data_IF_119744606358
#
_entry.id   IF_119744606358
#
_cell.length_a   1.000
_cell.length_b   1.000
_cell.length_c   1.000
_cell.angle_alpha   90.00
_cell.angle_beta   90.00
_cell.angle_gamma   90.00
#
_symmetry.space_group_name_H-M   'P 1'
#
loop_
_entity.id
_entity.type
_entity.pdbx_description
1 polymer ?
#
# COMPACT_ATOMS: atom_id res chain seq x y z
N UNK A 1 -22.53 24.18 -30.99
CA UNK A 1 -23.56 24.35 -29.67
C UNK A 1 -24.53 23.43 -29.68
N UNK A 2 -24.42 23.48 -28.26
CA UNK A 2 -25.92 22.55 -27.47
C UNK A 2 -26.70 23.81 -27.61
N UNK A 3 -28.16 23.17 -28.10
CA UNK A 3 -29.30 24.03 -27.82
C UNK A 3 -29.46 24.77 -26.31
N UNK A 4 -29.76 25.62 -25.85
CA UNK A 4 -30.08 26.03 -24.43
C UNK A 4 -31.11 24.84 -23.83
N UNK A 5 -31.88 24.04 -24.19
CA UNK A 5 -32.92 22.97 -24.46
C UNK A 5 -32.46 22.20 -23.54
N UNK A 6 -31.51 21.46 -24.44
CA UNK A 6 -30.42 20.61 -24.26
C UNK A 6 -29.33 20.93 -22.96
N UNK A 7 -28.72 21.89 -23.00
CA UNK A 7 -27.70 22.38 -21.86
C UNK A 7 -29.15 22.40 -20.80
N UNK A 8 -30.19 22.67 -20.42
CA UNK A 8 -30.80 22.58 -19.28
C UNK A 8 -31.42 21.44 -18.78
N UNK A 9 -31.41 20.75 -20.09
CA UNK A 9 -31.81 19.04 -19.49
C UNK A 9 -30.55 18.10 -19.68
N UNK A 10 -29.46 18.04 -20.05
CA UNK A 10 -28.87 17.10 -19.44
C UNK A 10 -27.55 17.73 -18.72
N UNK A 11 -27.02 17.11 -17.75
CA UNK A 11 -25.78 17.41 -16.92
C UNK A 11 -24.50 17.14 -18.23
N UNK A 12 -23.78 17.81 -17.29
CA UNK A 12 -22.58 18.45 -17.88
C UNK A 12 -21.22 17.76 -17.37
N UNK A 13 -20.63 16.58 -17.60
CA UNK A 13 -19.37 16.18 -16.89
C UNK A 13 -18.20 17.11 -16.68
N UNK A 14 -18.16 17.86 -15.59
CA UNK A 14 -16.91 18.70 -15.23
C UNK A 14 -15.77 17.94 -15.12
N UNK A 15 -15.58 16.81 -14.36
CA UNK A 15 -14.36 15.50 -14.22
C UNK A 15 -15.36 14.16 -14.50
N UNK A 16 -14.39 13.52 -14.34
CA UNK A 16 -14.63 12.05 -14.41
C UNK A 16 -15.33 11.31 -13.29
N UNK A 17 -15.69 12.23 -12.53
CA UNK A 17 -16.03 12.17 -10.82
C UNK A 17 -17.41 12.67 -10.80
N UNK A 18 -17.30 14.24 -11.28
CA UNK A 18 -17.97 15.86 -11.14
C UNK A 18 -18.70 16.09 -12.35
N UNK A 19 -20.28 16.10 -12.13
CA UNK A 19 -21.04 16.19 -12.65
C UNK A 19 -21.99 17.63 -12.55
N UNK A 20 -22.25 18.73 -13.45
CA UNK A 20 -23.03 19.44 -12.96
C UNK A 20 -24.60 19.18 -13.84
N UNK A 21 -25.89 19.72 -13.29
CA UNK A 21 -26.86 20.05 -13.90
C UNK A 21 -28.28 21.04 -13.24
N UNK A 22 -28.96 20.68 -13.83
CA UNK A 22 -30.58 21.46 -13.50
C UNK A 22 -31.00 20.23 -12.55
N UNK A 23 -32.31 20.55 -12.16
CA UNK A 23 -32.97 19.47 -11.22
C UNK A 23 -33.74 18.65 -12.41
N UNK A 24 -34.30 18.59 -13.61
CA UNK A 24 -34.38 17.71 -14.76
C UNK A 24 -34.20 16.86 -14.71
N UNK A 25 -32.61 16.45 -14.50
CA UNK A 25 -32.28 15.82 -14.77
C UNK A 25 -31.83 14.53 -13.83
N UNK A 26 -32.67 14.95 -12.54
CA UNK A 26 -33.03 13.65 -11.57
C UNK A 26 -33.85 12.62 -11.83
N UNK A 27 -35.34 13.31 -13.24
CA UNK A 27 -36.12 12.83 -13.17
C UNK A 27 -35.65 11.77 -14.33
N UNK A 28 -34.42 11.74 -15.13
CA UNK A 28 -33.61 10.82 -15.80
C UNK A 28 -32.71 9.92 -15.53
N UNK A 29 -33.49 8.43 -14.37
CA UNK A 29 -32.78 7.75 -14.00
C UNK A 29 -31.90 6.50 -14.69
N UNK A 30 -32.09 6.63 -15.58
CA UNK A 30 -31.01 6.29 -16.82
C UNK A 30 -29.49 6.97 -16.66
N UNK A 31 -29.48 8.34 -16.62
CA UNK A 31 -28.33 9.02 -16.69
C UNK A 31 -27.63 8.69 -15.16
N UNK A 32 -28.28 8.75 -13.93
CA UNK A 32 -27.60 8.38 -12.69
C UNK A 32 -27.17 6.55 -12.58
N UNK A 33 -27.75 6.04 -13.06
CA UNK A 33 -27.84 4.65 -13.23
C UNK A 33 -26.14 4.09 -14.12
N UNK A 34 -26.53 4.79 -15.80
CA UNK A 34 -24.94 4.94 -16.62
C UNK A 34 -23.76 5.61 -16.29
N UNK A 35 -24.06 6.63 -15.62
CA UNK A 35 -22.86 7.51 -15.09
C UNK A 35 -22.66 6.90 -13.33
N UNK A 36 -23.28 5.93 -12.83
CA UNK A 36 -22.94 5.40 -11.62
C UNK A 36 -23.08 6.21 -10.47
N UNK A 37 -23.73 7.63 -10.45
CA UNK A 37 -23.79 8.03 -9.67
C UNK A 37 -24.29 8.12 -8.11
N UNK A 38 -22.99 8.48 -7.38
CA UNK A 38 -23.22 7.51 -5.96
C UNK A 38 -24.14 8.58 -4.85
N UNK A 39 -23.53 9.80 -5.33
CA UNK A 39 -23.52 10.82 -4.34
C UNK A 39 -24.31 11.80 -5.36
N UNK A 40 -24.88 12.93 -4.25
CA UNK A 40 -25.63 14.09 -5.13
C UNK A 40 -25.74 15.38 -3.77
N UNK A 41 -25.45 16.41 -4.12
CA UNK A 41 -25.66 17.39 -3.79
C UNK A 41 -26.49 18.21 -4.23
N UNK A 42 -27.94 18.50 -3.11
CA UNK A 42 -29.18 19.21 -4.19
C UNK A 42 -29.10 20.78 -3.04
N UNK A 43 -28.34 21.79 -4.07
CA UNK A 43 -28.75 22.74 -3.69
C UNK A 43 -29.66 24.09 -4.55
N UNK A 44 -31.08 23.94 -3.74
CA UNK A 44 -31.95 24.70 -4.04
C UNK A 44 -32.99 24.41 -2.59
N UNK A 45 -34.29 25.13 -2.56
CA UNK A 45 -34.53 25.79 -1.39
C UNK A 45 -36.17 24.07 -0.91
N UNK A 46 -36.73 23.78 -1.93
CA UNK A 46 -37.41 22.33 -1.85
C UNK A 46 -36.67 21.50 -2.52
N UNK A 47 -35.73 20.67 -2.44
CA UNK A 47 -35.23 19.76 -3.62
C UNK A 47 -35.82 18.23 -3.32
N UNK A 48 -35.75 17.28 -4.74
CA UNK A 48 -36.46 16.44 -4.05
C UNK A 48 -35.68 15.52 -3.75
N UNK A 49 -36.33 14.26 -2.95
CA UNK A 49 -35.62 13.56 -2.05
C UNK A 49 -35.72 11.75 -3.02
N UNK A 50 -34.15 11.88 -2.96
CA UNK A 50 -33.65 11.13 -3.64
C UNK A 50 -34.26 9.65 -3.16
N UNK A 51 -33.95 9.26 -1.97
CA UNK A 51 -34.36 8.10 -1.27
C UNK A 51 -35.22 7.29 -1.51
N UNK A 52 -36.70 7.96 -1.71
CA UNK A 52 -37.81 7.09 -2.36
C UNK A 52 -37.54 6.42 -3.87
N UNK A 53 -36.15 7.34 -4.43
CA UNK A 53 -36.06 6.55 -5.77
C UNK A 53 -34.99 5.87 -5.90
N UNK A 54 -34.25 6.22 -5.56
CA UNK A 54 -32.60 5.52 -5.23
C UNK A 54 -32.11 6.04 -3.72
N UNK A 55 -32.31 4.82 -3.50
CA UNK A 55 -31.84 4.42 -1.66
C UNK A 55 -30.64 4.34 -1.74
N UNK A 56 -29.55 4.00 -2.65
CA UNK A 56 -28.10 3.73 -2.68
C UNK A 56 -27.46 5.11 -2.77
N UNK A 57 -27.99 6.05 -2.88
CA UNK A 57 -27.08 7.32 -3.46
C UNK A 57 -27.55 8.38 -2.12
N UNK A 58 -26.07 8.36 -1.92
CA UNK A 58 -26.27 9.73 -0.38
C UNK A 58 -26.46 11.06 -1.11
N UNK A 59 -27.40 12.07 -0.30
CA UNK A 59 -27.92 12.88 -0.79
C UNK A 59 -27.38 14.37 0.04
N UNK A 60 -26.40 15.18 -0.36
CA UNK A 60 -26.25 16.28 0.55
C UNK A 60 -27.42 17.59 0.35
N UNK A 61 -27.92 17.89 1.27
CA UNK A 61 -29.57 19.46 0.57
C UNK A 61 -28.70 20.32 1.53
N UNK A 62 -28.98 21.16 0.73
CA UNK A 62 -28.42 22.76 0.98
C UNK A 62 -29.72 23.44 0.65
N UNK A 63 -30.15 23.86 1.55
CA UNK A 63 -31.53 24.66 0.98
C UNK A 63 -31.74 26.12 1.24
N UNK A 64 -30.87 26.54 0.20
CA UNK A 64 -30.95 27.87 -0.08
C UNK A 64 -31.63 28.73 -1.17
N UNK A 65 -32.37 29.70 -1.45
CA UNK A 65 -32.67 30.17 -2.84
C UNK A 65 -31.16 31.46 -3.25
N UNK A 66 -31.76 31.06 -4.44
CA UNK A 66 -30.58 32.15 -5.85
C UNK A 66 -30.55 33.79 -5.42
N UNK A 67 -30.33 33.64 -4.02
CA UNK A 67 -30.22 35.37 -3.34
C UNK A 67 -28.51 35.48 -3.62
N UNK A 68 -28.44 36.90 -4.04
CA UNK A 68 -27.22 37.56 -3.93
C UNK A 68 -26.57 37.54 -2.47
N UNK A 69 -28.00 37.99 -1.33
CA UNK A 69 -27.47 38.05 -0.01
C UNK A 69 -27.16 36.61 1.09
N UNK A 70 -27.56 35.68 0.00
CA UNK A 70 -27.06 34.11 0.98
C UNK A 70 -25.68 33.96 1.01
N UNK A 71 -25.07 34.05 2.20
CA UNK A 71 -23.45 33.43 2.53
C UNK A 71 -23.31 31.52 2.04
N UNK A 72 -22.80 31.84 1.18
CA UNK A 72 -22.50 30.39 0.77
C UNK A 72 -21.21 29.67 1.61
N UNK A 73 -20.07 31.03 2.54
CA UNK A 73 -18.83 30.05 2.95
C UNK A 73 -19.47 28.93 3.91
N UNK A 74 -20.45 29.37 5.37
CA UNK A 74 -21.08 28.44 5.93
C UNK A 74 -21.11 26.57 5.47
N UNK A 75 -21.54 27.38 4.16
CA UNK A 75 -21.66 25.46 3.70
C UNK A 75 -20.48 24.43 2.82
N UNK A 76 -19.25 25.76 2.87
CA UNK A 76 -17.60 24.90 1.95
C UNK A 76 -17.71 24.18 2.91
N UNK A 77 -16.88 24.16 3.72
CA UNK A 77 -16.43 23.13 4.77
C UNK A 77 -17.44 21.40 4.27
N UNK A 78 -18.89 21.60 4.73
CA UNK A 78 -19.60 20.42 4.76
C UNK A 78 -19.44 20.06 3.25
N UNK A 79 -19.55 21.12 2.28
CA UNK A 79 -19.59 20.26 0.90
C UNK A 79 -18.16 19.65 0.29
N UNK A 80 -16.92 20.30 1.17
CA UNK A 80 -15.51 19.96 0.83
C UNK A 80 -15.53 18.71 1.34
N UNK A 81 -15.96 18.33 2.77
CA UNK A 81 -15.87 17.12 3.05
C UNK A 81 -16.78 15.87 2.56
N UNK A 82 -17.99 16.61 2.07
CA UNK A 82 -18.73 15.88 1.12
C UNK A 82 -18.16 15.17 -0.09
N UNK A 83 -17.46 15.76 -0.41
CA UNK A 83 -16.74 15.58 -2.18
C UNK A 83 -15.42 14.89 -1.55
N UNK A 84 -15.39 14.86 -0.42
CA UNK A 84 -13.37 14.28 0.37
C UNK A 84 -14.03 12.70 0.68
N UNK A 85 -12.54 12.22 0.79
CA UNK A 85 -12.76 10.86 0.94
C UNK A 85 -12.93 9.55 0.38
N UNK A 86 -12.18 8.43 0.48
CA UNK A 86 -10.84 8.48 0.79
C UNK A 86 -10.25 7.37 0.19
N UNK A 87 -10.10 6.52 -0.83
CA UNK A 87 -9.88 6.14 -1.41
C UNK A 87 -9.24 6.65 -2.95
N UNK A 88 -8.83 6.83 -4.32
CA UNK A 88 -8.73 6.99 -5.23
C UNK A 88 -9.84 6.59 -6.21
N UNK A 89 -11.12 7.32 -7.00
CA UNK A 89 -11.86 6.35 -7.51
C UNK A 89 -13.18 5.88 -7.27
N UNK A 90 -13.96 5.53 -5.76
CA UNK A 90 -14.94 5.21 -6.24
C UNK A 90 -16.73 6.38 -5.33
N UNK A 91 -16.30 7.46 -5.30
CA UNK A 91 -16.92 8.80 -5.53
C UNK A 91 -17.85 9.24 -6.75
N UNK A 92 -18.64 9.26 -7.44
CA UNK A 92 -19.58 10.05 -8.44
C UNK A 92 -20.27 10.86 -8.13
N UNK A 93 -19.90 12.03 -8.54
CA UNK A 93 -20.92 13.15 -7.48
C UNK A 93 -21.17 13.99 -8.41
N UNK A 94 -22.90 14.33 -8.46
CA UNK A 94 -23.44 14.93 -9.02
C UNK A 94 -24.05 16.09 -8.27
N UNK A 95 -23.67 17.59 -8.60
CA UNK A 95 -24.46 19.21 -8.08
C UNK A 95 -25.20 19.39 -8.83
N UNK A 96 -26.42 19.94 -8.50
CA UNK A 96 -27.43 20.46 -8.91
C UNK A 96 -28.32 21.42 -8.20
N UNK A 97 -29.04 22.38 -8.79
CA UNK A 97 -30.19 23.03 -8.46
C UNK A 97 -31.29 23.36 -9.47
N UNK A 98 -31.90 24.05 -9.45
CA UNK A 98 -33.10 24.07 -10.56
C UNK A 98 -32.76 24.37 -11.69
N UNK A 99 -32.09 25.23 -11.99
CA UNK A 99 -31.22 25.33 -13.48
C UNK A 99 -30.06 25.08 -13.79
N UNK A 100 -29.42 24.69 -12.78
CA UNK A 100 -27.57 23.83 -13.19
C UNK A 100 -26.79 25.71 -13.64
N UNK A 101 -27.20 26.52 -13.00
CA UNK A 101 -26.57 27.88 -13.77
C UNK A 101 -26.05 28.86 -12.43
N UNK A 102 -26.20 28.73 -11.16
CA UNK A 102 -26.04 29.81 -9.71
C UNK A 102 -25.55 29.32 -9.25
N UNK A 103 -26.37 28.54 -8.20
CA UNK A 103 -26.24 27.81 -6.97
C UNK A 103 -25.12 26.56 -6.95
N UNK A 104 -25.65 25.93 -7.49
CA UNK A 104 -24.57 24.37 -8.61
C UNK A 104 -23.41 24.91 -8.90
N UNK A 105 -23.41 25.61 -9.70
CA UNK A 105 -22.28 25.98 -10.48
C UNK A 105 -20.96 26.97 -9.82
N UNK A 106 -21.81 27.53 -8.39
CA UNK A 106 -20.65 28.12 -7.35
C UNK A 106 -20.31 27.11 -6.55
N UNK A 107 -20.96 26.20 -6.53
CA UNK A 107 -20.30 24.61 -5.35
C UNK A 107 -19.40 24.24 -6.46
N UNK A 108 -19.35 23.94 -7.73
CA UNK A 108 -18.73 23.41 -8.28
C UNK A 108 -17.18 23.95 -8.79
N UNK A 109 -17.56 25.46 -8.89
CA UNK A 109 -15.95 26.20 -9.17
C UNK A 109 -15.78 26.13 -7.59
N UNK A 110 -16.31 26.42 -6.14
CA UNK A 110 -15.84 25.99 -4.78
C UNK A 110 -14.98 25.00 -4.87
N UNK A 111 -15.32 23.88 -5.59
CA UNK A 111 -14.86 22.33 -5.20
C UNK A 111 -13.59 22.31 -5.94
N UNK A 112 -13.86 23.26 -7.14
CA UNK A 112 -12.34 23.19 -8.04
C UNK A 112 -11.24 23.66 -7.60
N UNK A 113 -11.42 25.07 -7.12
CA UNK A 113 -10.80 25.69 -6.55
C UNK A 113 -9.99 24.92 -4.85
N UNK A 114 -10.86 24.34 -4.18
CA UNK A 114 -10.59 23.46 -2.97
C UNK A 114 -9.48 22.35 -3.41
N UNK A 115 -10.15 21.80 -4.40
CA UNK A 115 -9.02 20.37 -4.73
C UNK A 115 -7.44 20.94 -5.38
N UNK A 116 -7.42 21.67 -6.30
CA UNK A 116 -6.40 22.65 -7.00
C UNK A 116 -5.07 23.04 -5.71
N UNK A 117 -6.21 23.82 -4.73
CA UNK A 117 -5.54 24.77 -3.14
C UNK A 117 -5.08 22.83 -2.62
N UNK A 118 -6.02 21.93 -2.47
CA UNK A 118 -5.40 20.73 -2.08
C UNK A 118 -4.10 19.96 -2.37
N UNK A 119 -4.18 20.39 -3.95
CA UNK A 119 -2.68 20.13 -4.60
C UNK A 119 -1.99 21.27 -4.31
N UNK A 120 -1.67 22.23 -4.18
CA UNK A 120 -0.73 23.17 -3.83
C UNK A 120 -0.53 24.11 -5.22
N UNK A 121 -1.63 24.02 -5.64
CA UNK A 121 -1.67 25.23 -6.89
C UNK A 121 -2.46 26.68 -6.49
N UNK A 122 -1.75 27.78 -7.02
CA UNK A 122 -2.57 28.94 -6.98
C UNK A 122 -3.79 28.86 -7.37
N UNK A 123 -5.05 29.34 -7.05
CA UNK A 123 -6.30 29.34 -7.56
C UNK A 123 -6.23 30.71 -8.37
N UNK A 124 -7.20 30.91 -9.00
CA UNK A 124 -7.82 31.84 -9.64
C UNK A 124 -9.35 31.56 -10.02
N UNK A 125 -10.52 32.64 -9.32
CA UNK A 125 -11.85 32.42 -9.67
C UNK A 125 -12.21 32.49 -11.51
N UNK A 126 -11.50 33.82 -11.71
CA UNK A 126 -12.17 33.65 -13.21
C UNK A 126 -11.50 32.57 -14.56
N UNK A 127 -10.30 32.04 -13.79
CA UNK A 127 -9.66 30.67 -14.93
C UNK A 127 -10.93 29.48 -14.49
N UNK A 128 -10.74 29.17 -13.22
CA UNK A 128 -11.64 28.44 -12.38
C UNK A 128 -13.11 28.37 -13.43
N UNK A 129 -13.69 29.44 -13.34
CA UNK A 129 -14.82 29.80 -14.03
C UNK A 129 -15.10 29.36 -15.47
N UNK A 130 -14.26 30.15 -16.04
CA UNK A 130 -14.56 29.60 -17.46
C UNK A 130 -13.86 28.24 -17.66
N UNK A 131 -13.12 27.39 -17.08
CA UNK A 131 -13.03 25.93 -16.99
C UNK A 131 -14.66 25.54 -17.26
N UNK A 132 -15.72 26.11 -16.10
CA UNK A 132 -16.50 25.19 -15.95
C UNK A 132 -17.73 25.97 -17.20
N UNK A 133 -17.18 26.98 -17.61
CA UNK A 133 -17.98 27.30 -18.70
C UNK A 133 -17.89 26.45 -20.09
N UNK A 134 -16.55 26.00 -20.37
CA UNK A 134 -16.38 25.27 -21.43
C UNK A 134 -17.22 23.82 -21.33
N UNK A 135 -17.31 23.43 -20.14
CA UNK A 135 -18.66 22.22 -20.14
C UNK A 135 -19.94 22.23 -20.37
N UNK A 136 -19.94 23.55 -19.43
CA UNK A 136 -21.63 24.00 -19.30
C UNK A 136 -21.53 25.49 -19.76
N UNK A 137 -21.79 26.11 -21.00
CA UNK A 137 -22.01 27.56 -21.20
C UNK A 137 -22.94 28.14 -20.75
N UNK A 138 -24.38 27.77 -20.34
CA UNK A 138 -25.05 28.50 -19.20
C UNK A 138 -24.73 28.87 -17.82
N UNK A 139 -23.28 28.36 -17.09
CA UNK A 139 -22.66 28.77 -16.06
C UNK A 139 -22.83 30.15 -16.20
N UNK A 140 -23.39 30.88 -14.89
CA UNK A 140 -23.37 32.10 -14.59
C UNK A 140 -23.60 32.49 -12.62
N UNK A 141 -22.77 32.32 -11.95
CA UNK A 141 -22.88 32.06 -10.41
C UNK A 141 -23.98 33.59 -10.22
N UNK A 142 -24.64 34.04 -9.58
CA UNK A 142 -25.09 35.32 -9.37
C UNK A 142 -23.80 36.39 -8.42
N UNK A 143 -23.80 37.70 -8.92
CA UNK A 143 -23.04 38.06 -8.17
C UNK A 143 -22.31 38.53 -6.97
N UNK A 144 -23.19 38.43 -6.25
CA UNK A 144 -23.41 38.05 -4.61
C UNK A 144 -22.10 36.45 -4.51
N UNK A 145 -22.45 35.14 -5.02
CA UNK A 145 -21.89 34.42 -5.05
C UNK A 145 -20.43 34.32 -5.75
N UNK A 146 -20.29 35.04 -6.37
CA UNK A 146 -18.84 35.18 -7.45
C UNK A 146 -18.53 36.23 -6.88
N UNK A 147 -18.85 37.07 -5.97
CA UNK A 147 -17.99 37.84 -4.70
C UNK A 147 -17.21 37.11 -3.81
N UNK A 148 -18.26 35.81 -2.84
CA UNK A 148 -17.68 34.92 -2.17
C UNK A 148 -16.76 34.17 -2.95
N UNK A 149 -16.81 33.60 -4.08
CA UNK A 149 -16.07 32.83 -4.31
C UNK A 149 -14.77 33.26 -4.59
N UNK A 150 -14.47 35.10 -5.63
CA UNK A 150 -13.25 35.27 -5.21
C UNK A 150 -12.50 35.43 -4.28
N UNK A 151 -13.49 36.03 -2.78
CA UNK A 151 -13.21 35.79 -1.73
C UNK A 151 -12.18 34.23 -1.44
N UNK A 152 -12.98 33.48 -1.45
CA UNK A 152 -12.22 31.95 -1.10
C UNK A 152 -11.29 31.63 -1.35
N UNK A 153 -10.88 32.34 -3.07
CA UNK A 153 -9.47 31.87 -3.93
C UNK A 153 -8.37 32.77 -3.29
N UNK A 154 -8.90 33.93 -2.53
CA UNK A 154 -7.90 34.35 -1.91
C UNK A 154 -7.50 34.25 -0.71
N UNK A 155 -8.22 33.70 -0.22
CA UNK A 155 -8.36 32.94 1.15
C UNK A 155 -7.05 31.75 0.90
N UNK A 156 -7.78 30.97 0.14
CA UNK A 156 -6.81 29.87 -0.14
C UNK A 156 -5.68 30.15 -0.45
N UNK A 157 -5.11 31.29 -1.43
CA UNK A 157 -4.14 31.67 -1.35
C UNK A 157 -2.98 31.90 -0.40
N UNK A 158 -3.24 32.88 0.44
CA UNK A 158 -3.07 33.42 1.20
C UNK A 158 -2.61 32.20 2.31
N UNK A 159 -3.56 31.12 2.58
CA UNK A 159 -3.06 29.83 3.43
C UNK A 159 -1.37 29.41 2.62
N UNK A 160 -2.02 28.89 1.17
CA UNK A 160 -0.70 28.44 0.83
C UNK A 160 0.59 29.65 0.64
N UNK A 161 0.33 30.42 0.75
CA UNK A 161 1.82 31.78 0.86
C UNK A 161 2.49 31.75 2.15
N UNK A 162 1.31 31.28 3.57
CA UNK A 162 1.75 31.64 4.48
C UNK A 162 2.67 30.62 4.94
N UNK A 163 2.28 29.11 4.31
CA UNK A 163 2.96 27.77 4.43
C UNK A 163 4.54 27.76 4.01
N UNK A 164 4.44 28.62 2.66
CA UNK A 164 5.80 28.60 1.96
C UNK A 164 6.56 29.79 2.90
N UNK A 165 6.19 30.36 4.04
CA UNK A 165 6.99 31.25 4.49
C UNK A 165 7.39 30.63 5.96
N UNK A 166 7.19 29.43 6.33
CA UNK A 166 8.24 28.88 7.10
C UNK A 166 8.80 27.60 6.69
N UNK A 167 10.14 28.38 6.16
CA UNK A 167 11.29 27.28 6.04
C UNK A 167 12.16 26.52 7.22
N UNK A 168 12.14 27.20 8.28
CA UNK A 168 13.05 27.06 9.20
C UNK A 168 12.64 25.98 10.51
N UNK A 169 11.46 25.62 10.53
CA UNK A 169 10.65 25.24 11.68
C UNK A 169 10.26 23.81 11.23
N UNK A 170 9.50 24.04 9.74
CA UNK A 170 9.14 23.04 9.08
C UNK A 170 10.41 22.34 8.69
N UNK A 171 10.94 22.60 8.07
CA UNK A 171 12.16 21.89 7.64
C UNK A 171 13.17 20.76 8.77
N UNK A 172 13.30 21.76 10.38
CA UNK A 172 13.44 20.85 11.42
C UNK A 172 12.76 19.51 11.40
N UNK A 173 11.24 20.43 11.72
CA UNK A 173 10.20 18.71 12.23
C UNK A 173 10.10 17.91 11.57
N UNK A 174 9.84 18.10 9.73
CA UNK A 174 10.00 17.25 9.17
C UNK A 174 11.45 16.42 8.81
N UNK A 175 12.93 16.67 8.75
CA UNK A 175 14.39 16.34 9.07
C UNK A 175 14.52 14.77 10.68
N UNK A 176 13.26 15.44 11.13
CA UNK A 176 13.45 14.87 12.79
C UNK A 176 12.01 14.10 12.86
N UNK A 177 10.71 14.87 12.69
CA UNK A 177 9.73 14.12 13.26
C UNK A 177 8.70 13.31 12.26
N UNK A 178 9.65 13.15 10.71
CA UNK A 178 8.53 12.64 10.03
C UNK A 178 8.73 10.57 9.53
N UNK A 179 7.86 9.95 10.04
CA UNK A 179 8.02 9.17 9.96
C UNK A 179 8.40 8.24 8.50
N UNK A 180 9.01 7.70 8.53
CA UNK A 180 9.32 7.10 6.33
C UNK A 180 7.94 6.15 6.40
N UNK A 181 6.84 6.29 7.05
CA UNK A 181 5.20 6.00 6.23
C UNK A 181 4.86 7.63 5.99
N UNK A 182 5.00 8.62 6.70
CA UNK A 182 4.60 9.63 6.11
C UNK A 182 4.92 10.25 5.40
N UNK A 183 6.25 10.00 4.94
CA UNK A 183 7.69 10.31 3.92
C UNK A 183 6.86 9.67 2.95
N UNK A 184 6.50 8.57 2.61
CA UNK A 184 5.84 7.44 1.92
C UNK A 184 4.49 8.00 1.16
N UNK A 185 3.85 8.56 2.02
CA UNK A 185 2.85 9.14 1.79
C UNK A 185 2.40 10.72 1.14
N UNK A 186 3.53 11.90 1.52
CA UNK A 186 3.21 12.83 1.55
C UNK A 186 4.27 13.07 -0.28
N UNK A 187 5.24 11.90 -0.43
CA UNK A 187 5.85 12.04 -1.41
C UNK A 187 5.05 11.71 -3.02
N UNK A 188 3.82 11.44 -3.07
CA UNK A 188 3.23 11.46 -3.84
C UNK A 188 1.67 12.61 -4.18
N UNK A 189 2.02 13.71 -3.02
CA UNK A 189 0.39 14.16 -3.35
C UNK A 189 0.48 15.42 -2.68
N UNK A 190 1.46 16.01 -2.59
CA UNK A 190 1.84 17.30 -1.94
C UNK A 190 2.53 17.73 -3.01
N UNK A 191 2.37 19.39 -3.51
CA UNK A 191 3.40 20.03 -3.89
C UNK A 191 4.66 20.88 -3.20
N UNK A 192 3.71 21.40 -2.32
CA UNK A 192 5.16 21.92 -0.98
C UNK A 192 5.66 20.70 -0.65
N UNK A 193 5.61 19.56 -0.24
CA UNK A 193 6.58 18.29 -0.46
C UNK A 193 7.38 18.30 -1.96
N UNK A 194 6.79 18.28 -3.38
CA UNK A 194 8.14 18.36 -4.35
C UNK A 194 8.49 19.43 -4.27
N UNK A 195 8.06 21.06 -3.70
CA UNK A 195 9.13 22.08 -4.00
C UNK A 195 9.95 22.21 -2.83
N UNK A 196 9.97 21.90 -1.76
CA UNK A 196 10.71 21.93 -0.72
C UNK A 196 11.40 20.98 -0.17
N UNK A 197 11.05 19.70 -0.53
CA UNK A 197 11.47 18.34 -0.14
C UNK A 197 12.34 17.81 -1.31
N UNK A 198 11.59 17.69 -2.36
CA UNK A 198 12.53 16.49 -3.49
C UNK A 198 13.89 16.65 -4.02
N UNK A 199 14.17 17.66 -3.75
CA UNK A 199 15.48 18.18 -3.97
C UNK A 199 16.68 17.39 -2.73
N UNK A 200 16.07 17.16 -1.54
CA UNK A 200 16.74 16.81 -0.32
C UNK A 200 16.41 15.57 0.13
N UNK A 201 15.43 15.11 -0.58
CA UNK A 201 14.43 13.34 -0.15
C UNK A 201 15.80 12.37 0.14
N UNK A 202 17.03 12.78 -0.95
CA UNK A 202 17.84 11.19 -0.37
C UNK A 202 18.44 11.68 0.90
N UNK A 203 18.80 12.79 1.02
CA UNK A 203 18.76 13.22 2.14
C UNK A 203 18.28 12.16 3.33
N UNK A 204 17.36 12.76 3.45
CA UNK A 204 16.19 12.70 4.73
C UNK A 204 16.27 10.98 4.69
N UNK A 205 16.37 10.29 3.41
CA UNK A 205 16.12 8.44 3.11
C UNK A 205 17.67 7.94 4.18
N UNK A 206 18.72 8.70 3.58
CA UNK A 206 20.35 8.60 4.03
C UNK A 206 20.04 8.77 5.47
N UNK A 207 19.28 9.49 6.37
CA UNK A 207 19.48 9.64 7.67
C UNK A 207 18.69 8.71 8.52
N UNK A 208 16.97 8.46 7.50
CA UNK A 208 16.68 7.32 8.31
C UNK A 208 17.38 5.88 8.00
N UNK A 209 17.62 5.31 7.34
CA UNK A 209 18.61 4.29 6.56
C UNK A 209 19.62 4.12 7.68
N UNK A 210 20.37 5.05 7.36
CA UNK A 210 21.71 5.11 8.38
C UNK A 210 21.23 4.98 10.45
N UNK A 211 20.32 5.42 10.69
CA UNK A 211 19.77 5.57 12.27
C UNK A 211 18.93 3.65 12.33
N UNK A 212 18.19 3.27 11.42
CA UNK A 212 17.06 2.31 11.55
C UNK A 212 18.14 0.82 11.10
N UNK A 213 19.24 1.03 10.20
CA UNK A 213 19.37 0.12 9.94
C UNK A 213 21.23 0.05 9.98
N UNK A 214 22.35 -1.16 9.57
CA UNK A 214 23.65 -0.62 9.98
C UNK A 214 24.03 -0.91 8.45
N UNK A 215 23.67 0.29 8.03
CA UNK A 215 24.08 0.39 6.38
C UNK A 215 25.46 1.37 6.59
N UNK A 216 26.60 1.24 5.78
CA UNK A 216 27.54 1.94 6.31
C UNK A 216 27.68 3.02 4.98
N UNK A 217 28.16 4.07 5.52
CA UNK A 217 27.81 5.65 4.52
C UNK A 217 28.17 4.91 3.21
N UNK A 218 29.35 4.25 2.49
CA UNK A 218 29.82 3.81 1.27
C UNK A 218 28.52 3.23 0.57
N UNK A 219 28.03 2.61 0.68
CA UNK A 219 26.99 1.66 0.20
C UNK A 219 25.57 2.40 -0.16
N UNK A 220 25.29 3.39 1.31
CA UNK A 220 24.47 4.54 0.60
C UNK A 220 24.66 5.82 -0.08
N UNK A 221 26.07 6.40 -0.71
CA UNK A 221 26.59 6.72 -1.60
C UNK A 221 26.43 6.02 -3.01
N UNK A 222 26.91 4.36 -3.08
CA UNK A 222 26.45 3.65 -4.13
C UNK A 222 25.50 4.13 -4.60
N UNK A 223 24.35 3.61 -3.62
CA UNK A 223 23.18 3.56 -4.28
C UNK A 223 22.95 4.94 -4.34
N UNK A 224 22.85 6.05 -4.39
CA UNK A 224 22.88 7.45 -5.12
C UNK A 224 23.53 7.72 -6.50
N UNK A 225 24.95 7.11 -6.03
CA UNK A 225 25.49 7.57 -7.37
C UNK A 225 24.74 6.39 -8.79
N UNK A 226 24.29 5.49 -8.10
CA UNK A 226 23.63 4.93 -9.33
C UNK A 226 21.95 4.60 -10.03
N UNK A 227 21.90 5.78 -8.79
CA UNK A 227 19.90 6.25 -8.85
C UNK A 227 19.29 5.30 -8.11
N UNK A 228 19.76 4.60 -7.41
CA UNK A 228 19.39 3.08 -6.34
C UNK A 228 17.99 4.11 -5.73
N UNK A 229 16.86 4.03 -6.11
CA UNK A 229 15.58 4.76 -4.89
C UNK A 229 15.51 3.90 -3.40
N UNK A 230 16.49 4.86 -2.42
CA UNK A 230 16.81 4.83 -1.27
C UNK A 230 15.02 4.60 -0.23
N UNK A 231 14.14 5.03 -1.04
CA UNK A 231 12.78 4.58 -0.48
C UNK A 231 12.68 3.07 -0.38
N UNK A 232 12.91 2.46 -1.58
CA UNK A 232 12.86 0.87 -1.80
C UNK A 232 14.19 0.24 -1.17
N UNK A 233 14.92 0.69 -0.99
CA UNK A 233 15.78 0.00 -0.19
C UNK A 233 15.44 0.24 1.99
N UNK A 234 15.13 1.45 2.19
CA UNK A 234 14.44 0.94 3.65
C UNK A 234 12.94 0.82 3.67
N UNK A 235 11.89 0.02 2.56
CA UNK A 235 11.23 -0.68 2.56
C UNK A 235 11.59 -2.03 2.43
N UNK A 236 12.78 -2.78 1.57
CA UNK A 236 13.24 -3.65 1.55
C UNK A 236 13.64 -4.07 2.98
N UNK A 237 15.14 -3.25 3.68
CA UNK A 237 15.63 -3.66 5.09
C UNK A 237 14.46 -3.32 6.03
N UNK A 238 13.07 -2.60 6.08
CA UNK A 238 11.82 -2.64 7.04
C UNK A 238 11.61 -4.48 6.82
N UNK A 239 11.55 -4.74 5.68
CA UNK A 239 10.37 -6.25 5.61
C UNK A 239 11.66 -7.18 6.03
N UNK A 240 12.70 -6.98 5.85
CA UNK A 240 13.64 -8.25 6.20
C UNK A 240 14.25 -8.30 8.01
N UNK A 241 13.42 -7.09 8.60
CA UNK A 241 13.61 -6.92 9.40
C UNK A 241 12.69 -7.41 10.27
N UNK A 242 11.36 -6.87 10.15
CA UNK A 242 10.24 -7.97 10.27
C UNK A 242 10.40 -9.10 9.87
N UNK A 243 10.59 -9.93 8.87
CA UNK A 243 10.73 -11.45 8.81
C UNK A 243 11.54 -11.98 9.67
N UNK A 244 12.70 -11.54 10.03
CA UNK A 244 14.17 -11.60 10.28
C UNK A 244 14.62 -12.37 9.98
N UNK A 245 15.12 -12.20 8.72
CA UNK A 245 15.83 -12.52 7.53
C UNK A 245 17.35 -11.67 8.00
N UNK A 246 18.35 -12.84 7.48
CA UNK A 246 19.59 -12.53 8.21
C UNK A 246 20.06 -11.03 7.42
N UNK A 247 21.85 -10.32 7.96
CA UNK A 247 22.29 -9.80 7.70
C UNK A 247 22.29 -8.99 6.32
N UNK A 248 21.46 -7.75 6.31
CA UNK A 248 21.98 -7.04 4.87
C UNK A 248 22.44 -6.80 4.60
N UNK A 249 23.71 -6.93 3.37
CA UNK A 249 24.83 -7.07 2.55
C UNK A 249 24.06 -5.70 1.27
N UNK A 250 24.78 -4.86 1.01
CA UNK A 250 24.96 -4.55 -0.23
C UNK A 250 24.98 -5.34 -1.49
N UNK A 251 25.31 -6.64 -1.99
CA UNK A 251 25.00 -7.72 -2.53
C UNK A 251 23.19 -8.25 -2.82
N UNK A 252 23.13 -8.30 -1.00
CA UNK A 252 22.04 -8.80 -1.06
C UNK A 252 20.93 -7.83 -1.43
N UNK A 253 21.09 -6.62 -1.53
CA UNK A 253 19.84 -5.43 -1.40
C UNK A 253 19.64 -5.45 -3.01
N UNK A 254 20.82 -5.24 -3.63
CA UNK A 254 21.31 -5.16 -5.15
C UNK A 254 20.33 -6.63 -5.75
N UNK A 255 20.45 -7.74 -4.67
CA UNK A 255 19.72 -8.90 -5.89
C UNK A 255 18.28 -8.75 -5.66
N UNK A 256 17.89 -8.61 -4.50
CA UNK A 256 16.50 -8.17 -4.45
C UNK A 256 15.70 -7.27 -4.73
N UNK A 257 16.39 -5.90 -5.49
CA UNK A 257 16.03 -4.97 -6.57
C UNK A 257 16.04 -5.17 -7.89
N UNK A 258 16.84 -6.53 -8.34
CA UNK A 258 16.94 -6.90 -9.93
C UNK A 258 18.26 -6.42 -10.14
N UNK A 259 19.24 -5.29 -9.48
CA UNK A 259 20.32 -4.77 -10.20
C UNK A 259 21.33 -5.53 -10.38
N UNK A 260 21.11 -6.78 -11.33
CA UNK A 260 22.78 -7.72 -11.15
C UNK A 260 23.65 -6.80 -11.36
N UNK A 261 23.98 -6.60 -12.67
CA UNK A 261 24.91 -6.01 -13.37
C UNK A 261 25.42 -4.97 -12.52
N UNK A 262 25.12 -3.87 -11.82
CA UNK A 262 25.54 -3.35 -10.57
C UNK A 262 26.27 -4.33 -9.51
N UNK A 263 25.28 -5.07 -8.79
CA UNK A 263 26.08 -5.99 -8.15
C UNK A 263 27.52 -6.78 -8.75
N UNK A 264 27.26 -7.66 -10.16
CA UNK A 264 29.03 -7.68 -10.75
C UNK A 264 29.95 -6.51 -10.21
N UNK A 265 29.71 -5.23 -10.49
CA UNK A 265 31.13 -4.35 -10.29
C UNK A 265 31.57 -4.43 -9.02
N UNK A 266 30.92 -4.97 -8.15
CA UNK A 266 30.70 -4.71 -6.27
C UNK A 266 31.07 -6.55 -5.90
N UNK A 267 30.78 -7.14 -6.37
CA UNK A 267 30.94 -8.67 -6.07
C UNK A 267 32.41 -9.21 -6.27
N UNK A 268 32.70 -9.85 -5.04
CA UNK A 268 33.94 -10.50 -5.06
C UNK A 268 34.19 -11.56 -4.36
N UNK A 269 34.03 -12.59 -4.56
CA UNK A 269 34.20 -14.07 -4.71
C UNK A 269 32.80 -14.45 -4.86
N UNK A 270 32.99 -16.11 -4.16
CA UNK A 270 31.22 -16.37 -4.31
C UNK A 270 30.68 -16.76 -3.26
N UNK A 271 30.90 -15.97 -2.03
CA UNK A 271 29.92 -15.33 -1.29
C UNK A 271 29.60 -14.41 -1.85
N UNK A 272 29.75 -13.02 -1.98
CA UNK A 272 29.20 -11.92 -2.67
C UNK A 272 27.43 -12.66 -3.85
N UNK A 273 28.41 -13.22 -4.33
CA UNK A 273 27.54 -13.86 -5.47
C UNK A 273 26.41 -14.72 -4.89
N UNK A 274 26.99 -15.65 -4.07
CA UNK A 274 25.78 -16.50 -3.03
C UNK A 274 24.73 -15.25 -2.00
N UNK A 275 25.18 -14.59 -1.82
CA UNK A 275 24.67 -13.15 -0.95
C UNK A 275 23.01 -12.48 -2.19
N UNK A 276 23.69 -11.92 -3.58
CA UNK A 276 23.29 -11.67 -4.34
C UNK A 276 21.97 -12.31 -4.94
N UNK A 277 22.40 -13.37 -4.85
CA UNK A 277 21.33 -14.87 -5.36
C UNK A 277 20.16 -14.76 -4.21
N UNK A 278 20.73 -15.03 -3.36
CA UNK A 278 19.76 -15.08 -2.43
C UNK A 278 18.69 -13.66 -1.98
N UNK A 279 19.18 -12.80 -2.06
CA UNK A 279 18.74 -11.26 -2.60
C UNK A 279 17.34 -11.50 -3.46
N UNK A 280 18.29 -11.93 -5.02
CA UNK A 280 17.04 -12.01 -5.84
C UNK A 280 16.29 -13.07 -5.64
N UNK A 281 16.58 -14.34 -4.80
CA UNK A 281 15.42 -15.14 -4.60
C UNK A 281 14.12 -14.41 -3.54
N UNK A 282 14.15 -13.33 -2.68
CA UNK A 282 13.41 -13.19 -1.76
C UNK A 282 12.39 -12.05 -2.74
N UNK A 283 13.48 -11.05 -3.34
CA UNK A 283 12.69 -10.07 -4.73
C UNK A 283 12.05 -10.72 -5.65
N UNK A 284 11.86 -12.55 -5.41
CA UNK A 284 11.57 -12.86 -6.76
C UNK A 284 11.78 -12.53 -8.12
N UNK A 285 13.38 -11.96 -7.83
CA UNK A 285 14.07 -12.23 -9.52
C UNK A 285 14.65 -13.05 -10.55
N UNK A 286 13.72 -13.96 -10.81
CA UNK A 286 14.00 -15.30 -11.33
C UNK A 286 15.25 -15.22 -12.91
N UNK A 287 15.56 -13.96 -13.36
CA UNK A 287 16.00 -13.41 -14.59
C UNK A 287 17.54 -13.22 -13.86
N UNK A 288 17.70 -12.68 -12.51
CA UNK A 288 18.91 -12.62 -12.05
C UNK A 288 19.63 -14.43 -11.75
N UNK A 289 18.41 -15.08 -10.96
CA UNK A 289 19.07 -16.24 -10.54
C UNK A 289 19.50 -16.80 -11.92
N UNK A 290 18.70 -17.00 -13.04
CA UNK A 290 19.16 -17.60 -14.37
C UNK A 290 20.24 -17.16 -14.87
N UNK A 291 20.44 -16.06 -14.59
CA UNK A 291 21.86 -15.07 -15.29
C UNK A 291 23.53 -15.74 -14.68
N UNK A 292 23.51 -15.86 -13.43
CA UNK A 292 23.78 -16.32 -12.53
C UNK A 292 24.03 -17.29 -12.15
N UNK A 293 23.74 -18.07 -11.89
CA UNK A 293 23.43 -19.59 -11.25
C UNK A 293 24.09 -20.41 -12.09
N UNK A 294 25.45 -20.66 -12.23
CA UNK A 294 26.10 -21.40 -12.94
C UNK A 294 25.88 -23.02 -13.03
N UNK A 295 25.32 -23.99 -13.70
CA UNK A 295 25.07 -25.43 -13.44
C UNK A 295 26.39 -26.55 -12.83
N UNK A 296 27.50 -25.33 -12.71
CA UNK A 296 28.53 -25.96 -11.99
C UNK A 296 28.32 -25.71 -10.37
N UNK A 297 27.60 -25.07 -9.92
CA UNK A 297 27.27 -24.56 -8.41
C UNK A 297 27.77 -25.33 -7.42
N UNK A 298 28.06 -25.06 -6.60
CA UNK A 298 28.31 -26.09 -5.44
C UNK A 298 26.74 -26.52 -4.81
N UNK A 299 27.18 -27.90 -4.24
CA UNK A 299 26.10 -27.66 -3.98
C UNK A 299 25.42 -27.13 -2.18
N UNK A 300 26.58 -26.80 -1.73
CA UNK A 300 26.04 -26.21 -0.70
C UNK A 300 25.55 -24.96 -1.17
N UNK A 301 26.15 -24.40 -2.06
CA UNK A 301 25.18 -22.68 -2.73
C UNK A 301 23.91 -23.11 -2.92
N UNK A 302 23.19 -24.46 -3.71
CA UNK A 302 22.37 -24.56 -4.38
C UNK A 302 21.21 -25.14 -3.19
N UNK A 303 21.88 -25.80 -1.79
CA UNK A 303 21.11 -26.09 -0.81
C UNK A 303 20.66 -24.69 -0.22
N UNK A 304 21.48 -23.98 0.16
CA UNK A 304 21.54 -22.21 1.00
C UNK A 304 20.20 -21.56 -0.36
N UNK A 305 20.69 -21.75 -1.37
CA UNK A 305 19.19 -21.20 -2.10
C UNK A 305 18.10 -21.98 -2.41
N UNK A 306 18.10 -23.07 -1.80
CA UNK A 306 16.77 -23.77 -1.52
C UNK A 306 16.06 -23.47 -0.17
N UNK A 307 17.07 -23.35 0.65
CA UNK A 307 16.55 -22.65 1.84
C UNK A 307 16.06 -21.20 1.54
N UNK A 308 16.39 -20.34 1.26
CA UNK A 308 16.12 -18.78 0.94
C UNK A 308 14.87 -19.17 0.28
N UNK A 309 14.52 -19.91 -0.92
CA UNK A 309 13.64 -19.83 -1.55
C UNK A 309 12.32 -20.37 -0.89
N UNK A 310 12.61 -21.59 0.06
CA UNK A 310 11.52 -21.80 0.81
C UNK A 310 11.29 -21.18 1.81
N UNK A 311 12.31 -20.30 2.47
CA UNK A 311 11.66 -18.88 3.19
C UNK A 311 11.79 -18.14 2.50
N UNK A 312 11.63 -17.56 1.53
CA UNK A 312 10.11 -16.52 1.08
C UNK A 312 9.13 -17.31 -0.06
N UNK A 313 8.76 -18.46 0.50
CA UNK A 313 7.49 -18.98 -0.30
C UNK A 313 7.64 -19.14 -1.61
N UNK A 314 8.96 -19.20 -2.27
CA UNK A 314 8.95 -19.13 -3.88
C UNK A 314 9.24 -20.14 -4.81
N UNK A 315 8.24 -20.76 -4.27
CA UNK A 315 7.69 -21.98 -5.55
C UNK A 315 8.25 -21.86 -6.82
N UNK A 316 8.08 -21.19 -7.73
CA UNK A 316 8.84 -20.98 -9.09
C UNK A 316 10.03 -21.13 -9.15
N UNK A 317 10.93 -20.61 -8.08
CA UNK A 317 12.60 -20.94 -8.43
C UNK A 317 12.60 -21.83 -7.80
N UNK A 318 12.21 -22.95 -6.94
CA UNK A 318 12.26 -24.00 -6.40
C UNK A 318 12.04 -24.92 -7.38
N UNK A 319 10.89 -24.77 -8.22
CA UNK A 319 10.45 -25.44 -9.47
C UNK A 319 11.38 -25.25 -10.53
N UNK A 320 12.35 -24.04 -10.87
CA UNK A 320 13.35 -24.16 -11.65
C UNK A 320 14.64 -24.37 -11.01
N UNK A 321 15.11 -24.88 -9.84
CA UNK A 321 16.32 -25.49 -9.41
C UNK A 321 16.20 -26.76 -9.35
N UNK A 322 15.18 -27.50 -9.05
CA UNK A 322 14.86 -28.93 -9.00
C UNK A 322 14.74 -29.50 -10.84
N UNK A 323 14.39 -28.29 -11.73
CA UNK A 323 14.66 -29.07 -13.26
C UNK A 323 15.88 -28.90 -13.62
N UNK A 324 17.06 -27.36 -13.19
CA UNK A 324 17.99 -27.19 -13.68
C UNK A 324 19.36 -27.95 -12.82
N UNK A 325 18.78 -28.71 -12.02
CA UNK A 325 19.91 -29.39 -10.90
C UNK A 325 19.42 -31.08 -10.73
N UNK A 326 19.87 -31.73 -11.58
CA UNK A 326 19.48 -33.22 -11.62
C UNK A 326 19.66 -34.10 -9.84
N UNK A 327 20.52 -33.36 -9.25
CA UNK A 327 21.36 -34.40 -8.06
C UNK A 327 20.96 -32.86 -6.98
N UNK A 328 19.39 -32.65 -6.60
CA UNK A 328 19.05 -32.06 -5.24
C UNK A 328 18.63 -33.09 -4.52
N UNK A 329 19.60 -33.26 -3.64
CA UNK A 329 19.14 -33.51 -1.83
C UNK A 329 18.08 -32.69 -1.29
N UNK A 330 16.96 -32.96 -1.15
CA UNK A 330 15.47 -32.30 -0.38
C UNK A 330 15.90 -32.93 0.97
N UNK A 331 16.26 -34.05 1.49
CA UNK A 331 16.16 -34.01 2.46
C UNK A 331 17.34 -33.58 3.89
N UNK A 332 18.20 -33.02 3.15
CA UNK A 332 18.92 -32.25 4.09
C UNK A 332 18.93 -31.36 5.01
N UNK A 333 19.79 -31.27 5.96
CA UNK A 333 19.07 -30.59 7.49
C UNK A 333 19.97 -29.35 7.75
N UNK A 334 19.90 -28.17 7.91
CA UNK A 334 20.46 -27.19 8.66
C UNK A 334 21.54 -27.59 9.66
N UNK A 335 22.57 -26.76 10.26
CA UNK A 335 23.14 -26.73 10.96
C UNK A 335 22.81 -26.84 12.68
N UNK A 336 21.27 -26.51 12.46
CA UNK A 336 20.39 -26.72 13.58
C UNK A 336 19.64 -27.83 13.89
N UNK A 337 19.96 -28.90 12.84
CA UNK A 337 19.35 -29.94 12.36
C UNK A 337 17.52 -29.86 11.47
N UNK A 338 17.23 -28.65 11.42
CA UNK A 338 16.35 -28.61 10.71
C UNK A 338 16.16 -28.77 9.17
N UNK A 339 15.32 -29.80 8.49
CA UNK A 339 15.06 -30.10 7.41
C UNK A 339 13.86 -28.76 6.58
N UNK A 340 14.24 -28.57 5.34
CA UNK A 340 13.28 -27.49 4.54
C UNK A 340 11.59 -27.33 5.04
N UNK A 341 11.15 -28.71 5.52
CA UNK A 341 9.77 -28.01 6.21
C UNK A 341 10.04 -27.53 7.56
N UNK A 342 10.90 -27.58 8.40
CA UNK A 342 10.88 -26.65 9.68
C UNK A 342 11.11 -25.02 8.93
N UNK A 343 12.01 -24.76 7.87
CA UNK A 343 12.05 -23.61 7.62
C UNK A 343 10.92 -23.39 6.87
N UNK A 344 10.05 -23.88 6.08
CA UNK A 344 8.83 -23.31 5.53
C UNK A 344 7.79 -23.00 6.78
N UNK A 345 7.88 -23.77 7.71
CA UNK A 345 6.83 -23.83 9.37
C UNK A 345 7.44 -22.77 9.79
N UNK A 346 8.46 -22.00 10.02
CA UNK A 346 8.95 -21.07 10.60
C UNK A 346 8.83 -19.57 10.10
N UNK A 347 8.56 -19.57 8.50
CA UNK A 347 8.36 -18.58 7.72
C UNK A 347 7.16 -18.22 6.83
N UNK A 348 6.42 -19.15 7.59
CA UNK A 348 4.74 -19.26 7.17
C UNK A 348 4.83 -19.62 5.45
N UNK A 349 5.58 -20.34 5.09
CA UNK A 349 5.44 -20.32 3.30
C UNK A 349 4.60 -21.56 3.00
N UNK A 350 3.18 -21.22 3.01
CA UNK A 350 2.33 -22.11 2.77
C UNK A 350 2.67 -23.19 1.47
N UNK A 351 2.37 -22.64 0.24
CA UNK A 351 2.95 -22.74 -1.32
C UNK A 351 3.77 -23.63 -1.12
N UNK A 352 4.92 -23.51 -0.55
CA UNK A 352 6.37 -24.31 -0.66
C UNK A 352 5.91 -25.67 0.64
N UNK A 353 5.65 -25.69 1.77
CA UNK A 353 5.53 -26.50 2.45
C UNK A 353 4.63 -27.43 1.81
N UNK A 354 3.53 -27.11 1.25
CA UNK A 354 2.17 -28.25 0.85
C UNK A 354 3.43 -29.31 -0.82
N UNK A 355 3.87 -28.00 -1.49
CA UNK A 355 4.73 -28.74 -1.97
C UNK A 355 6.41 -29.74 -1.78
N UNK A 356 6.99 -29.47 -0.77
CA UNK A 356 7.54 -30.53 -0.52
C UNK A 356 7.06 -31.57 0.38
N UNK A 357 5.94 -31.23 1.10
CA UNK A 357 5.41 -32.62 2.04
C UNK A 357 4.68 -33.36 0.81
N UNK A 358 3.96 -32.89 -0.36
CA UNK A 358 3.06 -33.99 -1.14
C UNK A 358 3.76 -34.17 -2.70
N UNK A 359 4.85 -33.27 -3.05
CA UNK A 359 5.43 -33.56 -4.16
C UNK A 359 7.00 -34.76 -3.90
N UNK A 360 7.49 -33.75 -2.79
CA UNK A 360 8.95 -33.95 -2.10
C UNK A 360 8.94 -35.19 -0.92
N UNK A 361 7.65 -35.22 -0.61
CA UNK A 361 7.39 -36.74 0.33
C UNK A 361 8.76 -36.49 1.47
N UNK A 362 9.30 -34.64 1.77
CA UNK A 362 9.98 -34.50 2.71
C UNK A 362 9.12 -35.43 4.14
N UNK A 363 9.65 -35.91 5.01
CA UNK A 363 9.12 -36.37 6.59
C UNK A 363 8.67 -35.16 7.59
N UNK A 364 7.63 -34.51 7.91
CA UNK A 364 6.94 -33.90 8.42
C UNK A 364 7.65 -34.24 10.37
N UNK A 365 7.73 -35.54 10.43
CA UNK A 365 8.04 -35.76 11.45
C UNK A 365 9.31 -35.80 12.28
N UNK A 366 10.57 -35.54 11.84
CA UNK A 366 11.87 -35.51 11.89
C UNK A 366 12.23 -34.63 12.81
N UNK A 367 12.77 -34.80 14.34
CA UNK A 367 12.67 -34.07 14.94
C UNK A 367 14.62 -33.46 14.84
N UNK A 368 14.52 -31.92 14.96
CA UNK A 368 16.10 -31.39 14.78
C UNK A 368 16.81 -32.00 16.09
N UNK A 369 18.24 -31.06 16.23
CA UNK A 369 19.03 -31.21 16.96
C UNK A 369 18.84 -31.03 18.52
N UNK A 370 17.76 -29.76 18.45
CA UNK A 370 17.57 -29.79 20.13
C UNK A 370 16.48 -30.88 20.15
N UNK A 371 16.31 -31.47 19.74
CA UNK A 371 14.80 -32.58 19.70
C UNK A 371 13.55 -31.92 19.40
N UNK A 372 13.01 -30.78 19.22
CA UNK A 372 12.40 -30.19 18.69
C UNK A 372 11.72 -30.57 17.74
N UNK A 373 10.18 -30.88 17.39
CA UNK A 373 9.12 -31.49 16.10
C UNK A 373 8.99 -29.83 15.19
N UNK A 374 8.35 -29.90 14.26
CA UNK A 374 7.77 -28.58 13.26
C UNK A 374 7.37 -28.35 14.31
N UNK A 375 6.19 -28.21 14.95
CA UNK A 375 5.49 -27.22 15.88
C UNK A 375 6.38 -26.04 16.34
N UNK A 376 7.16 -26.20 16.93
CA UNK A 376 8.53 -25.21 17.56
C UNK A 376 8.68 -24.55 16.49
N UNK A 377 8.64 -24.70 15.42
CA UNK A 377 9.24 -23.61 14.15
C UNK A 377 8.04 -23.01 13.81
N UNK A 378 6.67 -23.96 13.40
CA UNK A 378 5.72 -23.28 13.22
C UNK A 378 4.82 -22.42 14.19
N UNK A 379 5.54 -22.45 15.79
CA UNK A 379 5.22 -20.87 16.50
C UNK A 379 5.89 -19.97 16.20
N UNK A 380 6.57 -19.67 15.04
CA UNK A 380 6.96 -18.63 14.70
C UNK A 380 6.01 -17.53 13.49
N UNK A 381 5.10 -18.95 12.91
CA UNK A 381 4.28 -18.41 11.50
C UNK A 381 2.87 -17.65 11.86
N UNK A 382 3.00 -17.02 11.13
CA UNK A 382 1.37 -16.07 11.38
C UNK A 382 0.52 -16.64 10.01
N UNK A 383 1.02 -16.96 9.36
CA UNK A 383 0.10 -17.51 8.18
C UNK A 383 -1.17 -18.64 8.21
N UNK A 384 -2.28 -18.35 8.50
CA UNK A 384 -3.20 -19.11 8.67
C UNK A 384 -3.47 -20.19 7.95
N UNK A 385 -3.30 -20.05 6.37
CA UNK A 385 -3.58 -21.40 5.65
C UNK A 385 -2.51 -22.25 5.77
N UNK A 386 -0.92 -21.77 6.54
CA UNK A 386 -0.33 -23.25 6.89
C UNK A 386 -0.91 -23.73 7.69
N UNK A 387 -1.11 -23.21 9.30
CA UNK A 387 -1.32 -23.50 10.22
C UNK A 387 -2.59 -24.69 10.36
N UNK A 388 -3.98 -24.36 9.84
CA UNK A 388 -4.59 -25.16 9.28
C UNK A 388 -4.42 -26.16 8.23
N UNK A 389 -3.31 -26.17 7.40
CA UNK A 389 -3.03 -27.55 6.34
C UNK A 389 -2.61 -28.87 7.38
N UNK A 390 -1.65 -28.11 8.39
CA UNK A 390 -1.02 -28.56 9.66
C UNK A 390 -2.19 -29.37 10.13
N UNK A 391 -2.32 -28.54 11.21
CA UNK A 391 -3.66 -29.24 12.02
C UNK A 391 -4.40 -30.23 11.21
N UNK A 392 -5.21 -30.17 10.21
CA UNK A 392 -5.76 -31.00 9.47
C UNK A 392 -4.94 -32.74 9.15
N UNK A 393 -3.94 -32.03 8.14
CA UNK A 393 -2.98 -33.15 8.24
C UNK A 393 -1.94 -33.91 8.70
N UNK A 394 -1.83 -32.99 10.15
CA UNK A 394 -0.29 -33.68 10.47
C UNK A 394 -0.60 -33.49 12.15
N UNK A 395 -2.32 -34.16 12.64
CA UNK A 395 -2.82 -33.78 13.74
C UNK A 395 -1.72 -34.37 15.34
N UNK A 396 -1.43 -35.82 14.39
CA UNK A 396 -0.87 -36.38 15.75
C UNK A 396 0.91 -35.49 16.26
N UNK A 397 1.40 -34.77 15.28
CA UNK A 397 1.83 -33.78 15.95
C UNK A 397 1.74 -33.17 17.86
N UNK A 398 2.30 -33.04 18.55
CA UNK A 398 1.97 -32.79 19.78
C UNK A 398 2.65 -31.38 20.24
N UNK A 399 1.69 -30.42 20.23
CA UNK A 399 2.54 -28.87 20.56
C UNK A 399 3.53 -29.12 22.38
N UNK A 400 2.67 -30.08 23.05
CA UNK A 400 3.56 -29.89 24.47
C UNK A 400 4.99 -30.92 24.17
N UNK A 401 5.04 -31.31 23.00
CA UNK A 401 6.61 -31.97 23.18
C UNK A 401 7.45 -30.91 23.25
N UNK A 402 8.24 -31.74 24.37
CA UNK A 402 9.27 -30.82 24.99
C UNK A 402 10.60 -31.12 24.43
N UNK A 403 11.59 -29.88 24.39
CA UNK A 403 12.85 -30.24 23.25
C UNK A 403 13.87 -30.51 24.83
N UNK A 404 14.96 -30.38 24.02
CA UNK A 404 16.25 -30.98 25.17
C UNK A 404 16.13 -30.20 26.52
N UNK A 405 15.80 -28.64 26.05
CA UNK A 405 15.62 -27.95 27.25
C UNK A 405 14.63 -27.99 28.05
N UNK A 406 13.50 -28.58 28.04
CA UNK A 406 12.35 -28.87 28.33
C UNK A 406 10.95 -27.47 28.33
N UNK A 407 11.40 -26.67 26.65
CA UNK A 407 10.87 -26.26 26.15
C UNK A 407 9.88 -26.65 25.40
N UNK A 408 8.27 -26.50 25.44
CA UNK A 408 7.37 -26.89 24.57
C UNK A 408 7.30 -26.00 23.41
N UNK A 409 6.38 -26.32 21.42
CA UNK A 409 5.78 -25.44 20.77
C UNK A 409 4.93 -24.38 21.25
N UNK A 410 4.13 -24.38 22.26
CA UNK A 410 3.47 -24.20 23.28
C UNK A 410 3.63 -22.89 24.03
N UNK A 411 4.92 -23.33 24.45
CA UNK A 411 5.74 -22.07 25.38
C UNK A 411 6.50 -21.53 24.73
N UNK A 412 6.61 -21.47 23.34
CA UNK A 412 7.26 -20.49 22.06
C UNK A 412 6.89 -19.93 22.13
N UNK A 413 5.10 -20.23 21.49
CA UNK A 413 4.06 -19.71 20.46
C UNK A 413 3.62 -18.71 22.15
N UNK A 414 3.75 -18.59 23.32
CA UNK A 414 3.36 -17.89 24.67
C UNK A 414 4.35 -16.75 24.43
N UNK A 415 5.62 -17.08 24.43
CA UNK A 415 6.74 -15.76 24.65
C UNK A 415 6.97 -15.30 23.46
N UNK A 416 6.73 -15.94 22.08
CA UNK A 416 6.35 -14.93 20.77
C UNK A 416 5.54 -14.23 20.34
N UNK A 417 4.12 -13.97 21.57
CA UNK A 417 2.89 -13.23 21.72
C UNK A 417 2.24 -13.83 20.77
N UNK A 418 2.00 -15.26 20.18
CA UNK A 418 2.00 -15.43 18.75
C UNK A 418 0.19 -16.07 19.12
N UNK A 419 -1.08 -15.08 19.41
CA UNK A 419 -2.31 -15.30 19.45
C UNK A 419 -2.63 -16.37 18.21
N UNK A 420 -2.82 -16.18 17.27
CA UNK A 420 -3.37 -17.11 16.44
C UNK A 420 -2.83 -18.43 16.73
N UNK A 421 -1.60 -18.94 16.35
CA UNK A 421 -1.38 -20.21 16.77
C UNK A 421 -1.30 -21.29 17.70
N UNK A 422 -1.82 -19.99 19.33
CA UNK A 422 -1.91 -20.21 20.58
C UNK A 422 -3.46 -20.88 20.29
N UNK A 423 -4.22 -19.75 19.80
CA UNK A 423 -5.95 -20.62 19.43
C UNK A 423 -5.69 -21.90 18.57
N UNK A 424 -5.02 -21.77 17.67
CA UNK A 424 -4.85 -23.12 17.14
C UNK A 424 -4.31 -24.48 18.18
N UNK A 425 -3.17 -24.17 18.78
CA UNK A 425 -2.70 -25.10 19.42
C UNK A 425 -3.77 -25.48 20.64
N UNK A 426 -4.39 -24.38 20.91
CA UNK A 426 -5.86 -25.18 22.08
C UNK A 426 -7.17 -25.85 21.22
N UNK A 427 -6.97 -26.38 20.32
CA UNK A 427 -7.85 -26.98 19.41
C UNK A 427 -7.24 -28.20 18.79
N UNK A 428 -5.47 -28.29 19.61
CA UNK A 428 -5.07 -29.75 18.46
C UNK A 428 -5.43 -31.01 19.63
N UNK A 429 -5.70 -31.90 18.96
CA UNK A 429 -6.04 -32.89 19.66
C UNK A 429 -5.09 -33.75 21.58
N UNK A 430 -3.67 -33.52 21.05
CA UNK A 430 -3.00 -33.34 22.00
C UNK A 430 -2.94 -32.55 23.11
N UNK A 431 -3.19 -31.50 22.74
CA UNK A 431 -3.78 -30.57 24.15
C UNK A 431 -5.11 -30.90 24.38
N UNK A 432 -5.72 -31.79 24.04
CA UNK A 432 -7.12 -31.54 24.92
C UNK A 432 -7.26 -32.68 25.36
N UNK A 433 -6.75 -33.66 25.10
CA UNK A 433 -6.28 -35.20 26.29
C UNK A 433 -5.77 -34.74 27.23
N UNK A 434 -5.05 -33.39 27.88
CA UNK A 434 -4.89 -33.28 28.93
C UNK A 434 -5.61 -32.39 30.08
N UNK A 435 -6.81 -31.68 29.45
CA UNK A 435 -7.47 -31.13 29.83
C UNK A 435 -8.40 -31.95 30.57
N UNK A 436 -9.03 -33.50 30.26
CA UNK A 436 -9.51 -34.43 30.73
C UNK A 436 -8.46 -35.03 31.90
#
# INVERSE_FOLDING_TARGET
>A
MYSLFEQLSYPSEIKDYLFLSSVDSLENHRFLTKKKITHVISVMENPPRLQDNFPDIQQLVIPIPDSKDIDLTVYFESVFLFVKDTEPHQKRILIHCEKGISRSASFVIACLMYERHCQGTIVNYETTLLSVIKERAIVAPNPGFAQQLKRLAHDLNEQLSSLQRQPLTTQYLIEQFLTPRELCQLSGTNRFFYDQISFRINDIWKKHLSRDFPIVAKDLQFFCDNEISLKNIYLACNYFKKVGLPKITLPYLLGYLGNAELALSVLQGEEALLQLLAGAVHGFQLGVIKLHLSESASIKAVQTLLEHATAANNLPLLNYLDGKFSQISWNFVNANGNNLLHTAAHYGSYEVFVFLVETKQLDPYQLNNANSNLLASLSYSRNPRLIEYIHMHLSSLNPLHANNANITPYQIAEKNNNQIILEAYNSWPAALCLKM
#
